data_IF_707400214862
#
_entry.id   IF_707400214862
#
_cell.length_a   1.000
_cell.length_b   1.000
_cell.length_c   1.000
_cell.angle_alpha   90.00
_cell.angle_beta   90.00
_cell.angle_gamma   90.00
#
_symmetry.space_group_name_H-M   'P 1'
#
loop_
_entity.id
_entity.type
_entity.pdbx_description
1 polymer ?
#
# COMPACT_ATOMS: atom_id res chain seq x y z
N UNK A 1 15.69 3.35 12.46
CA UNK A 1 15.34 2.65 13.60
C UNK A 1 15.41 0.97 13.78
N UNK A 2 15.56 0.34 14.76
CA UNK A 2 15.26 -0.76 14.80
C UNK A 2 14.10 -1.28 16.05
N UNK A 3 13.18 -1.91 15.67
CA UNK A 3 12.40 -2.70 16.66
C UNK A 3 13.22 -3.02 18.31
N UNK A 4 12.46 -2.84 19.11
CA UNK A 4 13.02 -3.25 20.71
C UNK A 4 13.01 -5.33 20.45
N UNK A 5 14.14 -5.39 20.91
CA UNK A 5 14.70 -7.15 21.22
C UNK A 5 12.93 -7.96 21.99
N UNK A 6 12.32 -8.57 21.50
CA UNK A 6 11.19 -8.85 22.53
C UNK A 6 12.17 -9.65 23.62
N UNK A 7 11.01 -9.88 24.76
CA UNK A 7 11.52 -10.59 25.69
C UNK A 7 11.99 -12.18 25.42
N UNK A 8 13.19 -12.72 25.98
CA UNK A 8 13.44 -14.07 25.44
C UNK A 8 14.09 -14.30 23.81
N UNK A 9 14.40 -13.15 23.43
CA UNK A 9 15.08 -13.05 22.14
C UNK A 9 16.55 -13.86 22.51
N UNK A 10 16.70 -14.55 21.49
CA UNK A 10 18.61 -15.44 21.81
C UNK A 10 19.70 -13.96 22.13
N UNK A 11 20.52 -14.40 23.19
CA UNK A 11 21.93 -12.87 23.19
C UNK A 11 22.75 -13.23 22.42
N UNK A 12 22.96 -12.17 21.51
CA UNK A 12 24.55 -12.25 20.54
C UNK A 12 23.41 -12.83 19.25
N UNK A 13 22.47 -12.78 19.15
CA UNK A 13 21.50 -13.36 17.75
C UNK A 13 21.10 -11.90 16.89
N UNK A 14 21.64 -12.09 15.30
CA UNK A 14 20.93 -10.26 14.79
C UNK A 14 19.85 -10.28 14.67
N UNK A 15 19.54 -9.58 14.86
CA UNK A 15 18.00 -9.50 15.20
C UNK A 15 17.12 -9.41 13.87
N UNK A 16 17.73 -8.24 12.56
CA UNK A 16 18.07 -8.17 11.34
C UNK A 16 18.56 -9.65 10.71
N UNK A 17 17.67 -10.47 10.02
CA UNK A 17 18.37 -11.87 9.28
C UNK A 17 18.78 -11.81 8.02
N UNK A 18 18.96 -12.68 7.02
CA UNK A 18 19.47 -12.60 5.77
C UNK A 18 18.35 -11.96 4.61
N UNK A 19 18.81 -11.15 4.08
CA UNK A 19 17.66 -9.99 2.63
C UNK A 19 17.24 -9.31 3.55
N UNK A 20 17.58 -8.69 4.69
CA UNK A 20 17.20 -7.02 4.79
C UNK A 20 15.94 -7.05 5.47
N UNK A 21 15.20 -7.75 6.66
CA UNK A 21 14.33 -7.48 7.07
C UNK A 21 13.89 -8.34 8.39
N UNK A 22 12.76 -7.78 9.24
CA UNK A 22 12.49 -8.25 10.43
C UNK A 22 10.73 -8.53 10.22
N UNK A 23 9.98 -9.85 10.68
CA UNK A 23 8.63 -9.53 11.19
C UNK A 23 8.66 -10.46 12.28
N UNK A 24 8.07 -9.82 13.18
CA UNK A 24 7.98 -10.12 14.69
C UNK A 24 6.39 -10.12 14.52
N UNK A 25 5.73 -11.20 15.29
CA UNK A 25 4.72 -11.85 15.54
C UNK A 25 3.92 -11.77 17.11
N UNK A 26 3.63 -10.63 17.49
CA UNK A 26 3.72 -10.98 19.09
C UNK A 26 2.43 -11.82 19.63
N UNK A 27 2.30 -13.20 19.68
CA UNK A 27 1.30 -13.98 19.94
C UNK A 27 1.27 -14.75 21.49
N UNK A 28 -0.20 -14.84 21.91
CA UNK A 28 -0.10 -15.13 23.65
C UNK A 28 0.13 -16.42 24.02
N UNK A 29 0.57 -17.13 23.23
CA UNK A 29 0.77 -18.58 23.82
C UNK A 29 2.65 -18.63 22.86
N UNK A 30 2.78 -17.43 22.18
CA UNK A 30 4.59 -17.38 21.79
C UNK A 30 4.88 -16.34 20.85
N UNK A 31 6.28 -15.74 20.46
CA UNK A 31 6.51 -14.55 19.83
C UNK A 31 7.33 -15.13 18.02
N UNK A 32 6.52 -15.13 17.23
CA UNK A 32 7.20 -16.34 16.11
C UNK A 32 7.73 -14.47 15.54
N UNK A 33 9.04 -14.77 14.91
CA UNK A 33 10.24 -14.27 14.19
C UNK A 33 10.66 -14.98 12.78
N UNK A 34 10.60 -13.85 11.94
CA UNK A 34 10.59 -14.29 10.59
C UNK A 34 11.55 -13.60 9.69
N UNK A 35 12.58 -13.30 8.76
CA UNK A 35 13.51 -12.62 8.14
C UNK A 35 12.24 -11.83 7.04
N UNK A 36 13.39 -11.57 6.11
CA UNK A 36 12.27 -10.73 4.88
C UNK A 36 11.56 -11.74 3.82
N UNK A 37 10.28 -11.37 3.86
CA UNK A 37 9.27 -12.25 3.02
C UNK A 37 8.48 -13.78 3.66
N UNK A 38 9.18 -13.84 5.33
CA UNK A 38 8.78 -14.30 5.90
C UNK A 38 9.83 -15.64 6.28
N UNK A 39 10.97 -15.49 5.51
CA UNK A 39 11.78 -16.24 5.58
C UNK A 39 12.21 -16.83 6.97
N UNK A 40 12.70 -18.07 7.07
CA UNK A 40 13.79 -18.99 8.53
C UNK A 40 12.56 -18.22 9.67
N UNK A 41 11.06 -18.77 9.79
CA UNK A 41 10.52 -18.40 11.12
C UNK A 41 11.31 -19.40 11.78
N UNK A 42 11.31 -18.66 13.52
CA UNK A 42 11.47 -19.42 14.34
C UNK A 42 11.04 -18.84 15.32
N UNK A 43 10.42 -19.69 16.52
CA UNK A 43 9.42 -19.26 17.67
C UNK A 43 10.35 -19.00 18.76
N UNK A 44 10.25 -18.04 19.82
CA UNK A 44 11.61 -17.80 21.20
C UNK A 44 11.47 -19.02 21.68
N UNK A 45 10.16 -20.00 21.72
CA UNK A 45 9.93 -20.82 22.47
C UNK A 45 11.44 -21.80 22.35
N UNK A 46 12.11 -21.68 21.21
CA UNK A 46 12.29 -23.07 20.38
C UNK A 46 11.57 -23.99 19.41
N UNK A 47 9.99 -23.76 19.93
CA UNK A 47 9.31 -24.87 18.95
C UNK A 47 9.53 -24.75 17.43
N UNK A 48 9.43 -25.79 16.85
CA UNK A 48 9.46 -25.61 15.85
C UNK A 48 7.80 -24.82 15.02
N UNK A 49 7.61 -23.98 14.26
CA UNK A 49 6.58 -23.39 13.66
C UNK A 49 5.77 -24.48 12.91
N UNK A 50 4.64 -25.18 13.30
CA UNK A 50 3.85 -26.03 12.27
C UNK A 50 2.31 -24.98 12.05
N UNK A 51 2.31 -24.56 11.11
CA UNK A 51 1.32 -23.95 10.63
C UNK A 51 0.40 -24.92 9.53
N UNK A 52 -1.07 -25.42 9.10
CA UNK A 52 -1.46 -25.37 8.25
C UNK A 52 -0.90 -24.69 6.76
N UNK A 53 -0.54 -25.63 5.67
CA UNK A 53 -0.39 -24.73 4.47
C UNK A 53 -1.72 -24.49 3.80
N UNK A 54 -1.95 -23.22 3.33
CA UNK A 54 -3.30 -22.55 3.28
C UNK A 54 -3.17 -22.10 1.38
N UNK A 55 -1.98 -22.20 1.01
CA UNK A 55 -1.50 -21.52 -0.24
C UNK A 55 -0.85 -22.14 -0.98
N UNK A 56 -0.51 -22.19 -2.61
CA UNK A 56 0.02 -22.82 -3.74
C UNK A 56 1.74 -22.43 -3.06
N UNK A 57 2.77 -23.12 -3.21
CA UNK A 57 3.98 -23.17 -2.82
C UNK A 57 4.27 -22.66 -4.51
N UNK A 58 5.26 -21.52 -4.80
CA UNK A 58 5.57 -21.37 -5.97
C UNK A 58 7.21 -22.11 -5.81
N UNK A 59 7.42 -23.09 -6.92
CA UNK A 59 8.59 -23.73 -6.57
C UNK A 59 9.95 -22.75 -7.51
N UNK A 60 9.80 -22.14 -8.21
CA UNK A 60 10.34 -21.02 -8.57
C UNK A 60 10.09 -19.69 -8.16
N UNK A 61 11.27 -19.29 -8.63
CA UNK A 61 11.26 -17.61 -8.47
C UNK A 61 9.89 -16.87 -8.13
N UNK A 62 9.21 -15.69 -8.21
CA UNK A 62 7.99 -15.08 -8.27
C UNK A 62 7.79 -14.74 -9.78
N UNK A 63 8.92 -14.06 -10.02
CA UNK A 63 8.96 -13.48 -11.86
C UNK A 63 8.89 -14.86 -12.72
N UNK A 64 9.08 -15.87 -12.16
CA UNK A 64 9.81 -17.24 -13.05
C UNK A 64 7.82 -18.15 -13.30
N UNK A 65 6.95 -17.67 -11.51
CA UNK A 65 5.92 -17.94 -11.75
C UNK A 65 4.91 -17.52 -12.75
N UNK A 66 4.95 -16.34 -13.39
CA UNK A 66 4.54 -15.21 -14.32
C UNK A 66 4.57 -15.98 -15.86
N UNK A 67 6.31 -15.71 -15.71
CA UNK A 67 6.71 -16.59 -17.34
C UNK A 67 6.19 -18.01 -17.35
N UNK A 68 6.03 -18.95 -16.38
CA UNK A 68 5.63 -20.37 -16.49
C UNK A 68 4.22 -19.94 -17.09
N UNK A 69 3.12 -19.03 -16.48
CA UNK A 69 1.80 -19.10 -16.84
C UNK A 69 1.51 -18.67 -17.86
N UNK A 70 2.74 -17.50 -18.31
CA UNK A 70 2.11 -17.15 -19.81
C UNK A 70 2.81 -17.99 -20.81
N UNK A 71 3.41 -19.36 -20.48
CA UNK A 71 3.57 -20.12 -21.48
C UNK A 71 2.86 -21.01 -21.77
N UNK A 72 2.16 -21.76 -20.67
CA UNK A 72 0.68 -22.29 -20.38
C UNK A 72 -0.31 -21.85 -21.34
N UNK A 73 -0.97 -22.89 -21.90
CA UNK A 73 -2.17 -23.13 -22.42
C UNK A 73 -3.12 -22.37 -21.71
N UNK A 74 -4.02 -21.48 -22.31
CA UNK A 74 -5.09 -20.83 -21.46
C UNK A 74 -6.20 -21.47 -20.71
N UNK A 75 -5.96 -23.17 -21.65
CA UNK A 75 -7.07 -24.27 -21.01
C UNK A 75 -6.80 -24.83 -19.56
N UNK A 76 -5.62 -25.11 -19.40
CA UNK A 76 -5.12 -25.95 -18.40
C UNK A 76 -4.24 -24.58 -17.79
N UNK A 77 -3.99 -23.17 -17.54
CA UNK A 77 -3.03 -22.70 -17.07
C UNK A 77 -3.49 -22.22 -15.30
N UNK A 78 -2.02 -22.46 -14.65
CA UNK A 78 -2.20 -22.66 -13.37
C UNK A 78 -2.19 -21.13 -13.31
N UNK A 79 -3.09 -19.94 -12.67
CA UNK A 79 -2.88 -18.78 -12.42
C UNK A 79 -1.24 -18.48 -11.56
N UNK A 80 -1.07 -17.20 -11.45
CA UNK A 80 0.41 -16.95 -10.85
C UNK A 80 -0.13 -16.33 -9.63
N UNK A 81 0.70 -16.87 -8.47
CA UNK A 81 -0.09 -16.57 -7.60
C UNK A 81 0.21 -14.99 -7.09
N UNK A 82 0.67 -14.15 -7.60
CA UNK A 82 -0.12 -12.74 -7.69
C UNK A 82 -0.07 -12.01 -8.88
N UNK A 83 -1.31 -12.89 -9.35
CA UNK A 83 -2.35 -12.61 -10.50
C UNK A 83 -3.18 -11.08 -10.83
N UNK A 84 -4.07 -10.54 -11.22
CA UNK A 84 -4.43 -9.18 -11.40
C UNK A 84 -5.84 -9.55 -10.50
N UNK A 85 -6.27 -10.75 -10.19
CA UNK A 85 -7.41 -10.41 -8.65
C UNK A 85 -6.93 -10.16 -7.72
N UNK A 86 -5.84 -10.47 -7.70
CA UNK A 86 -5.40 -9.92 -6.12
C UNK A 86 -4.54 -8.63 -6.37
N UNK A 87 -3.83 -8.58 -7.42
CA UNK A 87 -2.66 -7.58 -7.53
C UNK A 87 -3.95 -6.52 -7.73
N UNK A 88 -4.44 -6.36 -8.24
CA UNK A 88 -5.41 -5.22 -8.98
C UNK A 88 -6.25 -4.56 -7.77
N UNK A 89 -6.99 -4.74 -6.68
CA UNK A 89 -7.65 -4.46 -5.71
C UNK A 89 -6.16 -4.02 -4.91
N UNK A 90 -5.18 -4.84 -4.49
CA UNK A 90 -4.25 -4.39 -3.96
C UNK A 90 -3.54 -2.67 -4.32
N UNK A 91 -3.26 -2.77 -5.54
CA UNK A 91 -2.59 -1.17 -6.22
C UNK A 91 -4.06 -0.51 -6.25
N UNK A 92 -5.13 -0.37 -5.48
CA UNK A 92 -6.50 0.20 -5.90
C UNK A 92 -6.05 0.76 -4.29
N UNK A 93 -6.00 0.04 -3.35
CA UNK A 93 -5.77 0.06 -2.01
C UNK A 93 -4.42 1.01 -1.99
N UNK A 94 -3.42 0.64 -2.68
CA UNK A 94 -2.02 1.63 -2.64
C UNK A 94 -1.99 3.29 -3.24
N UNK A 95 -3.32 2.71 -4.35
CA UNK A 95 -2.94 4.48 -4.65
C UNK A 95 -4.52 5.51 -3.92
N UNK A 96 -5.04 5.20 -3.14
CA UNK A 96 -5.94 5.71 -2.00
C UNK A 96 -5.08 6.50 -0.90
N UNK A 97 -3.53 6.02 -0.74
CA UNK A 97 -2.36 6.44 -0.31
C UNK A 97 -2.60 8.00 -0.66
N UNK A 98 -2.26 7.87 -2.30
CA UNK A 98 -2.09 9.44 -3.30
C UNK A 98 -3.18 10.39 -3.13
N UNK A 99 -4.70 9.50 -2.95
CA UNK A 99 -5.77 10.49 -2.78
C UNK A 99 -5.52 11.25 -1.59
N UNK A 100 -5.61 10.23 -0.18
CA UNK A 100 -5.52 11.09 0.67
C UNK A 100 -4.29 12.12 0.89
N UNK A 101 -2.96 12.18 -0.11
CA UNK A 101 -2.17 13.53 -0.26
C UNK A 101 -2.91 14.61 -0.56
N UNK A 102 -3.53 13.94 -1.83
CA UNK A 102 -4.36 14.95 -2.90
C UNK A 102 -5.47 15.82 -1.98
N UNK A 103 -6.24 15.01 -1.23
CA UNK A 103 -7.03 15.51 -0.42
C UNK A 103 -6.81 16.40 0.74
N UNK A 104 -5.45 15.92 1.23
CA UNK A 104 -4.85 16.57 2.48
C UNK A 104 -5.12 17.91 3.26
N UNK A 105 -5.93 18.55 2.40
CA UNK A 105 -6.19 20.18 2.71
C UNK A 105 -7.84 20.11 2.98
N UNK A 106 -8.71 18.93 3.39
CA UNK A 106 -9.82 18.97 4.32
C UNK A 106 -9.60 18.66 5.55
N UNK A 107 -8.62 18.09 5.87
CA UNK A 107 -8.11 18.28 7.05
C UNK A 107 -8.75 17.27 8.30
N UNK A 108 -8.93 16.05 7.34
CA UNK A 108 -9.95 15.28 8.27
C UNK A 108 -9.81 13.94 7.94
N UNK A 109 -10.26 12.79 8.17
CA UNK A 109 -10.06 11.22 7.94
C UNK A 109 -11.07 10.61 6.98
N UNK A 110 -11.07 10.21 5.45
CA UNK A 110 -11.32 10.12 4.50
C UNK A 110 -11.98 8.95 4.61
N UNK A 111 -13.21 8.45 4.76
CA UNK A 111 -13.93 7.55 4.66
C UNK A 111 -14.28 6.98 3.14
N UNK A 112 -13.95 5.76 3.17
CA UNK A 112 -14.00 5.38 1.50
C UNK A 112 -14.81 4.28 1.29
N UNK A 113 -15.82 4.24 0.47
CA UNK A 113 -16.30 3.04 -0.09
C UNK A 113 -15.61 2.56 -1.18
N UNK A 114 -15.41 1.55 -1.59
CA UNK A 114 -14.33 0.50 -2.45
C UNK A 114 -15.33 0.02 -3.08
N UNK A 115 -16.68 -0.42 -2.87
CA UNK A 115 -17.67 -0.85 -3.72
C UNK A 115 -18.16 -0.16 -5.10
N UNK A 116 -17.78 1.18 -4.28
CA UNK A 116 -18.80 2.34 -5.55
C UNK A 116 -17.97 3.41 -5.81
N UNK A 117 -16.33 2.92 -5.10
CA UNK A 117 -15.09 3.38 -5.45
C UNK A 117 -15.53 5.35 -5.42
N UNK A 118 -15.93 5.61 -4.28
CA UNK A 118 -16.32 7.56 -3.60
C UNK A 118 -15.72 7.56 -1.96
N UNK A 119 -15.93 8.77 -2.14
CA UNK A 119 -15.58 9.13 -0.70
C UNK A 119 -16.82 9.39 0.05
N UNK A 120 -17.43 8.80 1.20
CA UNK A 120 -18.76 8.92 2.14
C UNK A 120 -18.93 10.48 2.08
N UNK A 121 -17.62 10.85 2.99
CA UNK A 121 -17.70 11.90 3.80
C UNK A 121 -17.11 13.32 3.41
N UNK A 122 -17.28 13.42 2.05
CA UNK A 122 -17.53 14.27 1.24
C UNK A 122 -18.14 15.41 1.12
N UNK A 123 -18.73 16.71 1.38
CA UNK A 123 -19.96 17.77 1.83
C UNK A 123 -19.90 18.27 0.12
N UNK A 124 -21.00 18.28 -0.27
CA UNK A 124 -20.94 19.36 -1.53
C UNK A 124 -20.74 20.06 -1.79
N UNK A 125 -20.24 21.06 -0.66
CA UNK A 125 -19.88 22.45 -0.67
C UNK A 125 -18.54 22.80 -0.13
N UNK A 126 -17.87 21.52 0.02
CA UNK A 126 -16.20 21.74 0.32
C UNK A 126 -15.64 22.12 -0.47
N UNK A 127 -14.64 22.89 -0.46
CA UNK A 127 -13.59 22.82 -0.74
C UNK A 127 -11.48 22.65 -0.36
N UNK A 128 -11.31 23.03 -1.49
CA UNK A 128 -9.82 22.76 -1.48
C UNK A 128 -9.18 23.91 -1.95
N UNK A 129 -7.69 23.69 -1.93
CA UNK A 129 -6.97 24.79 -1.82
C UNK A 129 -5.49 23.73 -2.62
N UNK A 130 -4.97 24.19 -3.34
CA UNK A 130 -3.10 23.38 -3.72
C UNK A 130 -2.30 24.53 -3.58
N UNK A 131 -0.97 24.16 -3.09
CA UNK A 131 -0.40 25.15 -3.31
C UNK A 131 0.82 25.55 -4.45
N UNK A 132 0.70 26.52 -4.86
CA UNK A 132 1.24 27.30 -6.63
C UNK A 132 2.77 27.01 -5.96
N UNK A 133 3.04 28.08 -4.96
CA UNK A 133 4.27 28.47 -4.85
C UNK A 133 4.62 28.33 -3.20
N UNK A 134 5.33 27.94 -2.23
CA UNK A 134 5.62 28.27 -1.17
C UNK A 134 6.15 29.13 -0.37
N UNK A 135 6.50 30.05 -1.12
CA UNK A 135 6.99 31.41 -0.99
C UNK A 135 8.11 31.56 0.47
N UNK A 136 9.31 30.77 0.43
CA UNK A 136 9.75 30.19 1.38
C UNK A 136 11.15 31.39 1.42
N UNK A 137 11.40 32.09 2.41
CA UNK A 137 12.30 32.97 2.50
C UNK A 137 12.76 32.76 4.24
N UNK A 138 14.08 33.14 4.29
CA UNK A 138 14.76 33.26 5.52
C UNK A 138 15.15 34.82 5.55
N UNK A 139 14.65 35.56 7.01
CA UNK A 139 15.26 36.63 7.45
C UNK A 139 15.71 36.62 8.85
N UNK A 140 16.56 36.96 9.00
CA UNK A 140 18.19 36.76 10.06
C UNK A 140 17.55 35.56 11.03
N UNK A 141 18.10 34.45 10.25
CA UNK A 141 17.78 32.69 10.16
C UNK A 141 16.23 32.53 10.76
N UNK A 142 15.26 33.36 10.47
CA UNK A 142 13.57 33.48 10.70
C UNK A 142 13.48 32.46 9.41
N UNK A 143 12.53 31.61 9.31
CA UNK A 143 11.81 31.15 8.34
C UNK A 143 10.40 31.60 8.27
N UNK A 144 10.17 31.93 7.19
CA UNK A 144 9.01 32.99 6.53
C UNK A 144 8.35 32.15 5.74
N UNK A 145 6.67 31.97 5.26
CA UNK A 145 6.45 31.23 3.86
C UNK A 145 5.56 32.08 3.49
N UNK A 146 5.34 32.89 2.52
CA UNK A 146 4.40 33.45 1.65
C UNK A 146 3.82 32.70 0.87
N UNK A 147 2.89 31.69 0.63
CA UNK A 147 2.21 30.71 0.22
C UNK A 147 1.56 31.01 -1.08
N UNK A 148 1.55 30.85 -2.16
CA UNK A 148 0.56 31.78 -3.40
C UNK A 148 -0.41 30.33 -3.67
N UNK A 149 -2.04 30.33 -3.79
CA UNK A 149 -2.48 29.33 -3.85
C UNK A 149 -3.52 29.78 -4.97
N UNK A 150 -3.96 28.35 -5.11
CA UNK A 150 -4.98 28.38 -6.54
C UNK A 150 -6.12 28.55 -5.49
N UNK A 151 -7.48 28.79 -6.60
CA UNK A 151 -8.69 29.57 -6.45
C UNK A 151 -8.73 28.11 -5.81
N UNK A 152 -9.98 28.20 -5.24
CA UNK A 152 -10.82 27.18 -4.22
C UNK A 152 -11.35 26.55 -5.30
N UNK A 153 -11.52 24.74 -5.19
CA UNK A 153 -12.40 23.82 -5.84
C UNK A 153 -12.71 22.80 -5.55
N UNK A 154 -14.43 22.59 -5.92
CA UNK A 154 -14.78 21.64 -5.22
C UNK A 154 -14.50 20.52 -4.91
N UNK A 155 -14.24 20.18 -3.89
CA UNK A 155 -13.81 19.01 -3.32
C UNK A 155 -14.19 17.52 -3.26
N UNK A 156 -15.16 17.72 -3.69
CA UNK A 156 -16.29 16.14 -3.98
C UNK A 156 -15.84 16.05 -5.18
N UNK A 157 -15.97 16.95 -6.41
CA UNK A 157 -15.94 16.52 -7.64
C UNK A 157 -14.97 16.32 -7.85
N UNK A 158 -13.19 17.25 -7.28
CA UNK A 158 -11.95 16.70 -7.22
C UNK A 158 -11.89 15.63 -7.18
N UNK A 159 -12.13 15.09 -6.18
CA UNK A 159 -12.05 13.42 -5.80
C UNK A 159 -12.77 12.72 -6.52
N UNK A 160 -13.83 12.82 -7.19
CA UNK A 160 -14.68 12.04 -8.38
C UNK A 160 -13.20 11.99 -9.50
N UNK A 161 -13.27 12.99 -10.05
CA UNK A 161 -12.18 13.13 -10.70
C UNK A 161 -10.91 12.48 -11.12
N UNK A 162 -10.31 12.24 -9.85
CA UNK A 162 -9.04 11.73 -8.99
C UNK A 162 -9.48 9.97 -9.28
N UNK A 163 -10.17 9.67 -8.81
CA UNK A 163 -10.74 8.38 -8.68
C UNK A 163 -11.62 7.87 -10.54
N UNK A 164 -12.10 8.40 -10.97
CA UNK A 164 -12.67 8.27 -12.73
C UNK A 164 -12.29 9.84 -13.41
N UNK A 165 -11.30 9.60 -14.40
CA UNK A 165 -10.45 10.58 -14.67
C UNK A 165 -11.55 10.59 -15.94
N UNK A 166 -12.14 12.07 -16.22
CA UNK A 166 -12.28 12.11 -18.08
C UNK A 166 -11.62 12.70 -18.87
N UNK A 167 -11.18 11.54 -19.17
CA UNK A 167 -10.36 11.74 -20.46
C UNK A 167 -10.50 12.30 -22.03
N UNK A 168 -9.51 13.30 -22.23
CA UNK A 168 -9.60 13.94 -23.58
C UNK A 168 -10.33 13.09 -24.87
N UNK A 169 -11.59 13.73 -25.26
CA UNK A 169 -12.16 13.11 -26.40
C UNK A 169 -11.62 12.46 -27.60
N UNK A 170 -12.27 10.95 -27.43
CA UNK A 170 -11.55 10.17 -28.42
C UNK A 170 -10.56 9.00 -27.71
N UNK A 171 -10.27 9.58 -26.21
CA UNK A 171 -9.64 8.55 -25.07
C UNK A 171 -10.63 7.73 -24.21
N UNK A 172 -10.48 6.37 -24.31
CA UNK A 172 -11.85 5.76 -23.30
C UNK A 172 -10.38 4.46 -23.12
N UNK A 173 -10.58 4.06 -21.78
CA UNK A 173 -9.95 2.91 -21.26
C UNK A 173 -10.70 1.95 -21.71
N UNK A 174 -10.02 0.74 -21.65
CA UNK A 174 -10.86 -0.48 -21.75
C UNK A 174 -12.15 -0.75 -20.72
N UNK A 175 -12.73 -1.48 -21.05
CA UNK A 175 -13.83 -2.06 -20.05
C UNK A 175 -13.25 -2.72 -18.82
N UNK A 176 -13.82 -2.78 -17.64
CA UNK A 176 -12.83 -3.87 -16.70
C UNK A 176 -13.10 -4.80 -16.93
N UNK A 177 -12.16 -6.09 -17.07
CA UNK A 177 -12.28 -7.07 -17.23
C UNK A 177 -13.50 -7.92 -16.01
N UNK A 178 -14.39 -8.77 -16.53
CA UNK A 178 -15.79 -9.26 -15.80
C UNK A 178 -14.83 -10.59 -15.48
#
# INVERSE_FOLDING_TARGET
>A
MMPERPKGFPEGKQLMGPGGGLTIFHGTKDTLICGCYGEQPFLLSGRVPNAPKVCRRVKCSHEMDWVRACKEDKSNRVMPKADFSESGPMNEMVVMGVLAIRLQGLNKTLEWDGANMCFTNIGDNETLRTCIKDGFTIHDGHPSFNKTWTDPINAKQFAAELVKHNYREGWKLPDMPR
#
